data_IF_201279674188
#
_entry.id   IF_201279674188
#
_cell.length_a   1.000
_cell.length_b   1.000
_cell.length_c   1.000
_cell.angle_alpha   90.00
_cell.angle_beta   90.00
_cell.angle_gamma   90.00
#
_symmetry.space_group_name_H-M   'P 1'
#
loop_
_entity.id
_entity.type
_entity.pdbx_description
1 polymer ?
#
# COMPACT_ATOMS: atom_id res chain seq x y z
N UNK A 1 -14.03 26.24 -36.63
CA UNK A 1 -14.53 24.70 -37.24
C UNK A 1 -13.70 23.49 -36.91
N UNK A 2 -14.25 22.98 -36.25
CA UNK A 2 -14.10 21.65 -35.57
C UNK A 2 -13.89 20.64 -36.43
N UNK A 3 -12.45 20.45 -36.94
CA UNK A 3 -11.86 19.43 -37.59
C UNK A 3 -12.29 17.63 -36.96
N UNK A 4 -13.24 16.79 -37.62
CA UNK A 4 -13.77 15.59 -37.09
C UNK A 4 -12.85 15.04 -37.26
N UNK A 5 -12.13 14.35 -36.14
CA UNK A 5 -10.59 13.76 -36.08
C UNK A 5 -11.15 11.87 -36.42
N UNK A 6 -12.55 11.78 -36.86
CA UNK A 6 -12.92 10.46 -37.50
C UNK A 6 -12.05 10.47 -38.81
N UNK A 7 -12.71 12.23 -39.56
CA UNK A 7 -11.84 12.21 -41.06
C UNK A 7 -10.64 11.97 -41.22
N UNK A 8 -10.01 12.76 -40.07
CA UNK A 8 -8.22 12.51 -40.39
C UNK A 8 -8.17 10.78 -39.84
N UNK A 9 -8.94 9.92 -38.95
CA UNK A 9 -7.36 8.45 -38.97
C UNK A 9 -8.59 7.61 -40.09
N UNK A 10 -9.86 8.39 -40.68
CA UNK A 10 -9.92 7.56 -41.95
C UNK A 10 -9.10 7.65 -42.87
N UNK A 11 -8.69 9.06 -43.28
CA UNK A 11 -7.52 9.14 -44.28
C UNK A 11 -6.21 8.67 -44.08
N UNK A 12 -5.36 8.45 -42.80
CA UNK A 12 -4.27 8.16 -42.35
C UNK A 12 -4.50 6.45 -42.74
N UNK A 13 -5.55 5.68 -41.87
CA UNK A 13 -5.45 4.22 -42.74
C UNK A 13 -5.68 3.75 -44.29
N UNK A 14 -5.69 5.03 -45.10
CA UNK A 14 -5.66 4.71 -46.30
C UNK A 14 -4.28 4.69 -46.70
N UNK A 15 -3.73 5.42 -46.42
CA UNK A 15 -2.16 5.99 -46.96
C UNK A 15 -0.99 5.15 -45.57
N UNK A 16 -0.97 4.34 -44.69
CA UNK A 16 0.04 3.84 -43.81
C UNK A 16 -0.29 2.78 -43.81
N UNK A 17 0.76 1.62 -44.57
CA UNK A 17 1.72 0.43 -43.97
C UNK A 17 1.61 0.41 -42.58
N UNK A 18 1.50 0.57 -42.10
CA UNK A 18 1.71 0.20 -40.12
C UNK A 18 0.78 -0.45 -39.70
N UNK A 19 1.03 -1.54 -38.97
CA UNK A 19 0.05 -2.31 -38.14
C UNK A 19 -0.65 -1.41 -36.88
N UNK A 20 -1.95 -2.06 -36.96
CA UNK A 20 -2.64 -1.53 -35.99
C UNK A 20 -1.96 -1.09 -34.60
N UNK A 21 -1.23 -2.58 -34.45
CA UNK A 21 -0.75 -2.78 -33.26
C UNK A 21 0.37 -1.64 -33.11
N UNK A 22 1.37 -0.83 -33.96
CA UNK A 22 2.46 -0.07 -33.74
C UNK A 22 1.75 1.30 -34.08
N UNK A 23 0.24 1.41 -34.33
CA UNK A 23 -0.29 2.04 -34.12
C UNK A 23 -0.79 2.93 -32.50
N UNK A 24 -1.01 2.15 -32.13
CA UNK A 24 -1.88 1.98 -30.44
C UNK A 24 -0.27 2.13 -29.56
N UNK A 25 0.76 1.40 -30.23
CA UNK A 25 2.07 1.73 -28.93
C UNK A 25 2.19 2.98 -28.73
N UNK A 26 2.16 3.87 -30.57
CA UNK A 26 2.76 5.13 -30.70
C UNK A 26 1.80 6.11 -30.02
N UNK A 27 0.83 5.98 -30.09
CA UNK A 27 -0.69 7.06 -29.40
C UNK A 27 -0.40 6.74 -27.98
N UNK A 28 -0.61 5.37 -27.52
CA UNK A 28 0.08 5.25 -26.10
C UNK A 28 1.02 6.04 -25.69
N UNK A 29 1.99 5.49 -25.91
CA UNK A 29 3.24 6.13 -25.60
C UNK A 29 3.72 8.04 -25.86
N UNK A 30 2.53 8.58 -26.73
CA UNK A 30 2.30 10.03 -26.87
C UNK A 30 1.24 10.31 -25.59
N UNK A 31 0.35 9.49 -25.33
CA UNK A 31 -0.16 10.08 -24.15
C UNK A 31 0.02 10.02 -22.81
N UNK A 32 0.86 8.86 -22.66
CA UNK A 32 1.29 8.00 -21.03
C UNK A 32 2.48 9.60 -20.91
N UNK A 33 3.03 9.96 -21.78
CA UNK A 33 3.97 11.19 -21.11
C UNK A 33 3.66 13.03 -21.52
N UNK A 34 2.19 12.97 -22.18
CA UNK A 34 1.49 14.27 -22.73
C UNK A 34 0.80 14.60 -21.62
N UNK A 35 1.00 15.81 -21.15
CA UNK A 35 0.15 16.67 -19.96
C UNK A 35 -0.08 17.74 -21.09
N UNK A 36 -0.84 17.20 -22.29
CA UNK A 36 -1.63 18.22 -22.67
C UNK A 36 -1.15 19.68 -22.90
N UNK A 37 -0.36 20.26 -22.27
CA UNK A 37 0.56 21.70 -22.30
C UNK A 37 2.45 21.31 -22.79
N UNK A 38 2.69 20.24 -23.73
CA UNK A 38 3.92 20.04 -24.83
C UNK A 38 4.89 19.91 -23.76
N UNK A 39 4.98 20.35 -22.19
CA UNK A 39 6.45 19.86 -21.54
C UNK A 39 6.41 19.09 -21.30
N UNK A 40 7.72 18.03 -21.64
CA UNK A 40 8.05 16.75 -21.51
C UNK A 40 8.71 17.69 -20.10
N UNK A 41 7.91 17.45 -19.04
CA UNK A 41 8.21 17.43 -17.47
C UNK A 41 8.97 15.58 -17.86
N UNK A 42 10.65 16.02 -17.23
CA UNK A 42 11.03 14.76 -16.64
C UNK A 42 10.35 14.14 -15.54
N UNK A 43 10.64 12.86 -14.96
CA UNK A 43 9.90 12.41 -14.47
C UNK A 43 10.56 12.57 -13.02
N UNK A 44 10.21 13.80 -12.52
CA UNK A 44 10.59 13.99 -10.99
C UNK A 44 10.78 12.86 -10.36
N UNK A 45 11.64 12.16 -9.86
CA UNK A 45 11.56 11.32 -8.79
C UNK A 45 10.59 10.61 -8.69
N UNK A 46 10.60 9.42 -8.99
CA UNK A 46 9.99 8.20 -8.86
C UNK A 46 9.10 8.33 -7.65
N UNK A 47 7.61 8.89 -8.03
CA UNK A 47 6.76 9.04 -6.87
C UNK A 47 6.24 7.43 -7.05
N UNK A 48 6.57 6.92 -5.23
CA UNK A 48 5.88 5.53 -4.92
C UNK A 48 4.40 5.71 -5.66
N UNK A 49 4.11 4.84 -6.41
CA UNK A 49 2.91 4.40 -6.74
C UNK A 49 2.01 4.86 -5.67
N UNK A 50 0.90 5.34 -5.62
CA UNK A 50 0.31 5.47 -4.23
C UNK A 50 -0.16 4.10 -3.96
N UNK A 51 -0.51 3.38 -4.96
CA UNK A 51 -0.90 2.10 -4.35
C UNK A 51 0.52 0.79 -3.50
N UNK A 52 1.30 1.66 -3.73
CA UNK A 52 2.88 0.84 -3.00
C UNK A 52 2.60 1.58 -1.07
N UNK A 53 2.93 2.57 -1.29
CA UNK A 53 2.35 3.27 -0.15
C UNK A 53 0.86 2.56 0.79
N UNK A 54 -0.18 2.25 0.11
CA UNK A 54 -1.25 1.77 0.84
C UNK A 54 -0.99 0.38 1.28
N UNK A 55 -0.36 -0.66 0.38
CA UNK A 55 0.43 -2.23 0.16
C UNK A 55 0.64 -1.77 1.64
N UNK A 56 2.04 -1.16 1.77
CA UNK A 56 3.19 -1.57 2.81
C UNK A 56 2.64 -1.06 4.39
N UNK A 57 1.47 0.01 4.00
CA UNK A 57 0.95 0.65 5.15
C UNK A 57 0.25 -0.76 5.79
N UNK A 58 -0.93 -0.89 5.15
CA UNK A 58 -1.91 -1.99 4.88
C UNK A 58 -1.00 -3.83 5.68
N UNK A 59 0.13 -3.88 5.56
CA UNK A 59 0.68 -4.65 5.88
C UNK A 59 1.26 -5.08 7.12
N UNK A 60 1.63 -3.47 7.44
CA UNK A 60 1.77 -3.24 8.57
C UNK A 60 1.03 -3.56 10.07
N UNK A 61 -0.51 -3.03 9.47
CA UNK A 61 -1.65 -2.83 10.33
C UNK A 61 -1.85 -4.63 10.71
N UNK A 62 -1.57 -5.71 9.06
CA UNK A 62 -2.27 -7.00 9.54
C UNK A 62 -1.01 -7.84 10.34
N UNK A 63 -0.07 -7.23 9.81
CA UNK A 63 1.43 -7.42 11.02
C UNK A 63 1.23 -7.45 12.44
N UNK A 64 0.45 -6.11 13.01
CA UNK A 64 0.67 -5.35 13.89
C UNK A 64 -0.50 -6.70 14.97
N UNK A 65 -1.25 -6.70 14.26
CA UNK A 65 -3.02 -7.51 14.49
C UNK A 65 -1.97 -9.13 15.10
N UNK A 66 -1.65 -9.73 14.15
CA UNK A 66 -0.85 -10.97 13.91
C UNK A 66 0.06 -11.02 15.02
N UNK A 67 0.72 -9.97 15.44
CA UNK A 67 1.63 -10.07 16.68
C UNK A 67 0.85 -10.30 17.66
N UNK A 68 -0.13 -9.33 18.07
CA UNK A 68 -1.32 -9.24 19.45
C UNK A 68 -1.71 -10.38 19.64
N UNK A 69 -2.47 -11.18 18.40
CA UNK A 69 -2.82 -12.40 18.30
C UNK A 69 -1.64 -13.18 19.28
N UNK A 70 -0.51 -13.74 18.19
CA UNK A 70 0.71 -14.41 19.10
C UNK A 70 0.60 -14.32 20.05
N UNK A 71 1.02 -12.56 20.67
CA UNK A 71 1.52 -12.61 22.01
C UNK A 71 0.34 -12.75 23.02
N UNK A 72 -1.10 -12.83 23.09
CA UNK A 72 -1.85 -13.34 23.26
C UNK A 72 -1.76 -14.85 23.98
N UNK A 73 -2.27 -15.43 22.94
CA UNK A 73 -1.50 -17.26 22.80
C UNK A 73 -0.41 -17.51 23.68
N UNK A 74 0.63 -16.57 23.34
CA UNK A 74 1.94 -17.38 24.09
C UNK A 74 2.54 -16.74 25.20
N UNK A 75 1.97 -15.35 25.73
CA UNK A 75 2.54 -14.96 26.52
C UNK A 75 0.96 -14.88 28.02
N UNK A 76 0.37 -15.19 27.30
CA UNK A 76 -1.08 -15.03 28.61
C UNK A 76 -0.67 -16.99 29.40
N UNK A 77 -0.35 -17.93 28.66
CA UNK A 77 -0.54 -18.88 29.60
C UNK A 77 0.86 -19.08 29.97
N UNK A 78 1.86 -18.16 29.62
CA UNK A 78 3.30 -18.54 30.37
C UNK A 78 2.68 -17.44 31.87
N UNK A 79 1.71 -16.98 32.08
CA UNK A 79 2.04 -16.22 32.82
C UNK A 79 1.71 -17.08 34.00
N UNK A 80 0.79 -17.86 33.80
CA UNK A 80 0.32 -19.21 35.00
C UNK A 80 1.61 -19.24 35.70
N UNK A 81 2.71 -19.35 35.55
CA UNK A 81 3.86 -19.95 36.01
C UNK A 81 4.43 -18.99 37.11
N UNK A 82 3.90 -17.33 36.74
CA UNK A 82 4.54 -16.40 37.18
C UNK A 82 3.70 -15.53 38.75
N UNK A 83 2.24 -15.86 37.98
CA UNK A 83 1.33 -15.43 38.78
C UNK A 83 0.37 -16.37 39.95
N UNK A 84 -0.18 -15.52 40.63
CA UNK A 84 -0.68 -16.44 41.87
C UNK A 84 -2.16 -16.96 40.78
N UNK A 85 -2.17 -18.83 41.00
CA UNK A 85 -3.57 -19.10 40.80
C UNK A 85 -5.08 -18.55 40.43
N UNK A 86 -4.98 -17.37 42.21
CA UNK A 86 -6.33 -17.25 42.24
C UNK A 86 -6.53 -15.97 40.96
N UNK A 87 -5.19 -14.94 41.14
CA UNK A 87 -4.99 -14.01 40.14
C UNK A 87 -5.31 -14.17 39.13
N UNK A 88 -4.96 -15.02 38.02
CA UNK A 88 -5.01 -16.11 36.82
C UNK A 88 -5.83 -16.22 36.22
N UNK A 89 -7.04 -16.77 37.72
CA UNK A 89 -8.48 -16.94 36.76
C UNK A 89 -8.72 -16.32 37.00
N UNK A 90 -8.79 -14.84 37.16
CA UNK A 90 -9.53 -13.77 37.45
C UNK A 90 -10.04 -12.95 36.39
N UNK A 91 -11.19 -12.74 35.91
CA UNK A 91 -11.38 -11.92 34.81
C UNK A 91 -10.76 -10.67 34.79
N UNK A 92 -10.44 -10.25 35.85
CA UNK A 92 -9.48 -9.10 36.06
C UNK A 92 -7.66 -9.17 35.44
N UNK A 93 -7.24 -10.33 35.33
CA UNK A 93 -6.36 -10.68 34.69
C UNK A 93 -6.13 -10.79 32.97
N UNK A 94 -7.01 -11.23 32.30
CA UNK A 94 -7.97 -11.34 31.09
C UNK A 94 -8.24 -9.95 30.50
N UNK A 95 -8.85 -9.45 31.74
CA UNK A 95 -8.88 -7.77 31.02
C UNK A 95 -7.25 -7.12 31.18
N UNK A 96 -6.32 -7.10 31.86
CA UNK A 96 -4.87 -6.77 31.63
C UNK A 96 -4.20 -7.47 30.70
N UNK A 97 -4.22 -8.62 30.64
CA UNK A 97 -3.43 -9.56 29.40
C UNK A 97 -4.41 -8.94 27.92
N UNK A 98 -5.46 -8.48 27.80
CA UNK A 98 -5.85 -8.10 26.66
C UNK A 98 -5.50 -6.78 26.33
N UNK A 99 -5.89 -6.12 27.28
CA UNK A 99 -5.18 -4.53 27.01
C UNK A 99 -3.56 -4.25 26.77
N UNK A 100 -2.84 -5.04 27.93
CA UNK A 100 -1.08 -5.73 27.21
C UNK A 100 -0.93 -5.59 25.86
N UNK A 101 -1.55 -6.37 25.47
CA UNK A 101 -1.64 -6.95 23.72
C UNK A 101 -1.92 -6.40 22.47
N UNK A 102 -3.11 -5.31 22.93
CA UNK A 102 -3.27 -4.01 23.06
C UNK A 102 -2.66 -3.06 22.30
N UNK A 103 -2.22 -2.82 23.21
CA UNK A 103 -1.00 -1.86 23.86
C UNK A 103 0.48 -1.86 23.09
N UNK A 104 0.93 -3.31 22.99
CA UNK A 104 2.12 -3.83 22.45
C UNK A 104 1.62 -4.10 20.80
N UNK A 105 0.69 -4.50 20.48
CA UNK A 105 0.03 -4.63 19.16
C UNK A 105 0.38 -3.00 18.50
N UNK A 106 -0.10 -2.00 19.13
CA UNK A 106 -0.70 -0.49 18.73
C UNK A 106 1.01 0.02 18.39
N UNK A 107 2.02 -0.47 19.55
CA UNK A 107 3.50 -0.05 19.64
C UNK A 107 4.41 -0.54 18.75
N UNK A 108 3.74 -1.84 17.52
CA UNK A 108 4.35 -2.69 17.16
C UNK A 108 4.06 -1.53 15.61
N UNK A 109 2.89 -1.45 15.12
CA UNK A 109 2.64 -0.90 14.22
C UNK A 109 2.74 0.66 14.32
N UNK A 110 3.37 1.26 15.36
CA UNK A 110 3.57 2.76 15.64
C UNK A 110 5.47 2.89 15.27
N UNK A 111 5.95 1.60 15.35
CA UNK A 111 7.67 1.72 15.06
C UNK A 111 7.55 1.43 13.84
N UNK A 112 6.65 0.23 12.80
CA UNK A 112 6.74 0.03 11.89
C UNK A 112 6.56 1.00 11.02
N UNK A 113 5.18 1.95 11.16
CA UNK A 113 5.27 3.15 10.53
C UNK A 113 6.45 4.44 9.91
N UNK A 114 6.78 4.29 11.18
CA UNK A 114 8.30 4.79 11.42
C UNK A 114 9.36 4.82 11.06
N UNK A 115 9.49 3.53 11.26
CA UNK A 115 10.44 2.98 9.85
C UNK A 115 10.62 2.96 8.62
N UNK A 116 9.12 3.11 7.71
CA UNK A 116 8.70 3.43 7.10
C UNK A 116 8.79 4.81 5.85
N UNK A 117 8.39 5.66 7.61
CA UNK A 117 9.08 7.78 6.95
C UNK A 117 10.54 7.40 7.05
N UNK A 118 11.33 7.19 8.34
CA UNK A 118 12.88 7.23 8.13
C UNK A 118 13.92 6.45 6.36
N UNK A 119 12.62 5.40 5.99
CA UNK A 119 13.19 4.33 5.09
C UNK A 119 13.05 5.08 3.42
N UNK A 120 11.97 6.21 3.81
CA UNK A 120 12.50 7.48 2.91
C UNK A 120 13.10 8.45 2.95
N UNK A 121 13.34 8.99 3.64
CA UNK A 121 14.17 10.16 3.38
C UNK A 121 15.45 9.44 3.40
#
# INVERSE_FOLDING_TARGET
>A
MKINNREQQKKFSERTNISNSTFDAMNTNQTRFSNGQGKNILPTEREPSAASYYFSTGFIYFTGVLIAVALFIFVVPLMKYVVSTTFYEGAGFLLCGLLFCVVMGYLWIYIGLKFIEKSRR
#
